data_IF_778736853461
#
_entry.id   IF_778736853461
#
_cell.length_a   1.000
_cell.length_b   1.000
_cell.length_c   1.000
_cell.angle_alpha   90.00
_cell.angle_beta   90.00
_cell.angle_gamma   90.00
#
_symmetry.space_group_name_H-M   'P 1'
#
loop_
_entity.id
_entity.type
_entity.pdbx_description
1 polymer ?
#
# COMPACT_ATOMS: atom_id res chain seq x y z
N UNK A 1 -20.27 -39.55 20.50
CA UNK A 1 -20.14 -38.62 20.12
C UNK A 1 -19.32 -37.75 20.53
N UNK A 2 -18.29 -37.22 20.05
CA UNK A 2 -16.97 -36.41 20.70
C UNK A 2 -17.03 -35.16 20.85
N UNK A 3 -17.18 -34.39 21.92
CA UNK A 3 -17.64 -32.79 22.16
C UNK A 3 -16.33 -32.50 21.73
N UNK A 4 -16.53 -31.72 20.44
CA UNK A 4 -15.12 -31.27 19.62
C UNK A 4 -15.57 -29.68 20.98
N UNK A 5 -14.57 -29.60 22.17
CA UNK A 5 -14.17 -28.00 22.74
C UNK A 5 -13.51 -26.88 21.54
N UNK A 6 -14.14 -26.49 20.88
CA UNK A 6 -14.28 -25.05 20.10
C UNK A 6 -13.18 -24.13 21.37
N UNK A 7 -12.12 -24.07 21.31
CA UNK A 7 -11.28 -22.76 22.37
C UNK A 7 -10.98 -21.97 21.46
N UNK A 8 -11.00 -20.33 21.63
CA UNK A 8 -10.71 -19.42 21.31
C UNK A 8 -9.58 -19.61 20.24
N UNK A 9 -8.90 -20.57 19.30
CA UNK A 9 -8.32 -20.69 18.05
C UNK A 9 -8.48 -19.80 17.04
N UNK A 10 -7.63 -18.06 16.16
CA UNK A 10 -7.65 -18.12 14.97
C UNK A 10 -6.51 -19.07 14.43
N UNK A 11 -7.38 -19.11 13.08
CA UNK A 11 -6.71 -19.98 12.28
C UNK A 11 -6.09 -18.77 11.77
N UNK A 12 -4.34 -18.95 11.51
CA UNK A 12 -3.48 -18.40 11.18
C UNK A 12 -2.99 -18.90 9.86
N UNK A 13 -3.41 -18.94 8.69
CA UNK A 13 -2.48 -19.52 7.81
C UNK A 13 -1.22 -18.49 7.10
N UNK A 14 -0.39 -19.49 7.27
CA UNK A 14 1.33 -18.64 7.43
C UNK A 14 1.67 -19.59 5.48
N UNK A 15 1.72 -18.85 4.72
CA UNK A 15 2.56 -19.65 3.55
C UNK A 15 4.60 -19.43 3.85
N UNK A 16 4.86 -20.54 4.14
CA UNK A 16 6.42 -20.72 4.35
C UNK A 16 7.39 -21.23 2.85
N UNK A 17 8.33 -20.71 2.83
CA UNK A 17 8.97 -21.21 1.40
C UNK A 17 9.53 -22.37 2.11
N UNK A 18 9.23 -23.40 0.56
CA UNK A 18 9.49 -24.90 0.80
C UNK A 18 11.30 -25.07 1.55
N UNK A 19 11.94 -24.46 1.41
CA UNK A 19 13.34 -24.96 1.79
C UNK A 19 13.17 -24.07 3.85
N UNK A 20 12.60 -23.57 4.20
CA UNK A 20 12.66 -23.76 5.65
C UNK A 20 11.07 -24.61 5.72
N UNK A 21 10.45 -25.29 4.97
CA UNK A 21 9.55 -26.29 5.67
C UNK A 21 10.28 -27.43 5.60
N UNK A 22 11.17 -27.78 4.84
CA UNK A 22 12.36 -28.99 4.92
C UNK A 22 12.94 -28.43 6.35
N UNK A 23 13.68 -27.76 6.52
CA UNK A 23 14.19 -27.32 7.74
C UNK A 23 13.24 -27.53 8.78
N UNK A 24 11.83 -27.59 9.20
CA UNK A 24 11.04 -27.38 10.56
C UNK A 24 10.54 -28.89 10.40
N UNK A 25 10.40 -29.87 9.16
CA UNK A 25 10.50 -31.42 9.04
C UNK A 25 11.41 -31.97 9.56
N UNK A 26 12.76 -31.32 9.56
CA UNK A 26 14.06 -32.26 9.91
C UNK A 26 14.22 -31.66 11.32
N UNK A 27 13.96 -30.94 12.02
CA UNK A 27 13.35 -30.38 13.44
C UNK A 27 12.63 -30.76 14.23
N UNK A 28 11.38 -31.29 13.54
CA UNK A 28 9.69 -32.02 14.04
C UNK A 28 10.06 -33.66 14.08
N UNK A 29 10.97 -34.17 13.13
CA UNK A 29 10.86 -35.47 13.10
C UNK A 29 9.60 -36.46 12.57
N UNK A 30 9.83 -36.69 11.63
CA UNK A 30 8.87 -37.38 10.46
C UNK A 30 8.26 -38.54 11.85
N UNK A 31 6.82 -38.17 12.01
CA UNK A 31 6.17 -39.38 13.12
C UNK A 31 5.82 -38.22 14.12
N UNK A 32 6.24 -37.53 14.70
CA UNK A 32 5.42 -36.58 16.07
C UNK A 32 3.97 -36.19 15.73
N UNK A 33 3.26 -36.75 16.85
CA UNK A 33 1.83 -36.10 17.06
C UNK A 33 1.54 -34.40 16.91
N UNK A 34 2.92 -33.68 17.25
CA UNK A 34 3.28 -32.16 17.08
C UNK A 34 3.74 -31.56 15.64
N UNK A 35 2.23 -31.51 14.95
CA UNK A 35 2.89 -30.66 13.58
C UNK A 35 3.51 -29.67 13.48
N UNK A 36 3.85 -29.17 12.20
CA UNK A 36 4.50 -27.99 11.93
C UNK A 36 3.77 -26.59 12.87
N UNK A 37 2.30 -26.75 13.00
CA UNK A 37 2.01 -25.17 13.66
C UNK A 37 2.09 -25.35 15.15
N UNK A 38 2.53 -26.68 15.80
CA UNK A 38 2.90 -26.44 17.14
C UNK A 38 4.18 -26.03 17.48
N UNK A 39 5.27 -26.53 16.21
CA UNK A 39 6.60 -25.89 16.47
C UNK A 39 6.67 -24.48 16.09
N UNK A 40 5.79 -23.78 15.40
CA UNK A 40 5.80 -22.62 15.05
C UNK A 40 5.32 -21.63 16.15
N UNK A 41 4.27 -22.16 16.77
CA UNK A 41 3.66 -21.27 17.84
C UNK A 41 4.89 -21.64 19.27
N UNK A 42 5.45 -22.67 19.61
CA UNK A 42 6.56 -22.52 20.29
C UNK A 42 7.78 -21.72 19.98
N UNK A 43 8.30 -21.78 18.75
CA UNK A 43 9.06 -20.64 18.61
C UNK A 43 8.69 -18.96 19.12
N UNK A 44 7.31 -19.03 18.51
CA UNK A 44 6.84 -17.70 18.72
C UNK A 44 6.91 -16.95 19.78
N UNK A 45 6.08 -18.00 20.74
CA UNK A 45 5.94 -18.07 22.60
C UNK A 45 7.40 -17.90 23.01
N UNK A 46 8.22 -18.58 22.78
CA UNK A 46 9.87 -18.68 23.27
C UNK A 46 10.91 -16.64 22.42
N UNK A 47 10.19 -16.55 21.03
CA UNK A 47 10.31 -15.12 21.00
C UNK A 47 9.76 -14.30 21.86
N UNK A 48 8.76 -14.17 22.05
CA UNK A 48 7.83 -13.36 22.99
C UNK A 48 8.25 -13.36 24.04
N UNK A 49 8.59 -14.24 24.66
CA UNK A 49 9.07 -14.84 26.31
C UNK A 49 11.07 -14.09 26.09
N UNK A 50 11.52 -14.16 25.78
CA UNK A 50 12.75 -13.60 25.15
C UNK A 50 12.96 -11.75 25.46
N UNK A 51 11.79 -11.80 24.42
CA UNK A 51 11.43 -9.70 24.66
C UNK A 51 11.14 -9.22 25.59
N UNK A 52 10.70 -10.27 26.44
CA UNK A 52 10.33 -9.88 27.89
C UNK A 52 11.34 -9.79 29.09
N UNK A 53 12.74 -10.04 28.62
CA UNK A 53 13.73 -10.17 29.66
C UNK A 53 14.59 -9.24 29.34
N UNK A 54 14.49 -8.29 28.16
CA UNK A 54 15.12 -7.03 28.24
C UNK A 54 14.43 -5.60 28.02
N UNK A 55 15.12 -4.89 28.99
CA UNK A 55 14.23 -3.59 29.06
C UNK A 55 14.01 -2.97 28.05
N UNK A 56 12.84 -2.67 28.08
CA UNK A 56 12.29 -2.06 26.40
C UNK A 56 13.55 -0.81 26.27
N UNK A 57 14.21 -1.56 24.93
CA UNK A 57 15.02 -0.58 24.58
C UNK A 57 14.45 0.91 23.65
N UNK A 58 14.37 2.07 24.78
CA UNK A 58 14.50 3.31 24.52
C UNK A 58 14.53 3.72 22.79
N UNK A 59 13.66 3.30 22.49
CA UNK A 59 13.23 4.28 21.19
C UNK A 59 14.67 5.04 20.89
N UNK A 60 15.53 5.16 19.80
CA UNK A 60 16.65 6.32 20.22
C UNK A 60 15.12 7.18 19.40
N UNK A 61 15.88 8.30 20.48
CA UNK A 61 14.93 9.30 20.16
C UNK A 61 14.38 10.32 18.86
N UNK A 62 13.21 10.00 18.40
CA UNK A 62 12.92 9.99 16.74
C UNK A 62 13.76 11.36 16.41
N UNK A 63 14.78 11.23 15.66
CA UNK A 63 15.63 12.02 14.81
C UNK A 63 14.49 12.69 14.16
N UNK A 64 13.81 13.69 14.60
CA UNK A 64 13.69 14.74 13.49
C UNK A 64 13.90 14.29 12.24
N UNK A 65 14.00 13.90 11.52
CA UNK A 65 14.55 14.26 9.77
C UNK A 65 13.81 14.99 9.53
N UNK A 66 13.36 15.84 9.96
CA UNK A 66 12.24 16.88 8.99
C UNK A 66 12.97 18.37 9.45
N UNK A 67 13.97 18.80 8.40
CA UNK A 67 14.04 20.24 8.35
C UNK A 67 12.73 20.95 8.32
N UNK A 68 12.88 21.78 8.69
CA UNK A 68 11.88 22.99 8.67
C UNK A 68 10.64 22.40 8.40
N UNK A 69 9.68 21.59 9.37
CA UNK A 69 8.24 21.10 9.24
C UNK A 69 7.61 22.86 9.74
N UNK A 70 6.95 22.92 9.07
CA UNK A 70 5.54 24.25 9.26
C UNK A 70 4.78 23.72 10.04
N UNK A 71 3.93 23.92 10.03
CA UNK A 71 2.86 23.55 11.25
C UNK A 71 2.24 22.18 11.31
N UNK A 72 2.18 21.65 12.23
CA UNK A 72 1.84 20.16 11.81
C UNK A 72 0.52 19.78 12.85
N UNK A 73 -0.42 18.64 12.55
CA UNK A 73 -1.46 18.35 13.31
C UNK A 73 -1.24 16.96 13.51
N UNK A 74 -1.59 16.73 14.78
CA UNK A 74 -1.47 15.42 15.38
C UNK A 74 -3.13 14.34 15.01
N UNK A 75 -2.17 13.35 14.44
CA UNK A 75 -3.38 12.17 13.96
C UNK A 75 -2.70 11.29 15.12
N UNK A 76 -3.59 10.27 15.39
CA UNK A 76 -3.88 8.50 15.62
C UNK A 76 -3.80 7.98 15.23
N UNK A 77 -3.41 6.12 15.27
CA UNK A 77 -3.50 4.92 14.91
C UNK A 77 -3.58 4.56 15.63
N UNK A 78 -3.73 2.70 15.43
CA UNK A 78 -3.68 1.64 16.16
C UNK A 78 -2.41 1.49 16.92
N UNK A 79 -1.05 2.36 16.71
CA UNK A 79 -0.06 2.48 16.91
C UNK A 79 0.22 3.88 18.18
N UNK A 80 -0.52 4.58 18.17
CA UNK A 80 -0.57 6.17 19.16
C UNK A 80 -0.43 6.81 17.78
N UNK A 81 -0.54 8.02 19.05
CA UNK A 81 -0.71 9.32 18.13
C UNK A 81 1.04 10.10 17.50
N UNK A 82 0.74 10.25 16.29
CA UNK A 82 2.25 11.17 15.39
C UNK A 82 1.76 12.35 15.07
N UNK A 83 2.73 13.01 15.57
CA UNK A 83 2.42 14.33 14.25
C UNK A 83 3.11 14.20 12.67
N UNK A 84 2.07 14.69 11.97
CA UNK A 84 1.77 14.82 10.61
C UNK A 84 1.76 16.14 10.21
N UNK A 85 2.58 16.82 9.16
CA UNK A 85 2.64 18.05 8.23
C UNK A 85 1.00 18.70 8.23
N UNK A 86 0.73 19.63 8.63
CA UNK A 86 -0.49 20.38 8.47
C UNK A 86 -0.86 20.34 7.06
N UNK A 87 -0.23 20.97 6.29
CA UNK A 87 -0.44 21.09 4.69
C UNK A 87 -0.12 19.73 3.82
N UNK A 88 -0.11 18.55 4.56
CA UNK A 88 -0.04 17.40 4.01
C UNK A 88 -1.23 16.42 4.36
N UNK A 89 -1.82 15.73 2.78
CA UNK A 89 -3.37 14.95 3.14
C UNK A 89 -3.12 13.40 3.78
N UNK A 90 -1.53 13.09 3.41
CA UNK A 90 -1.13 11.91 3.97
C UNK A 90 -1.42 11.92 5.28
N UNK A 91 -1.80 10.74 6.16
CA UNK A 91 -1.51 10.51 7.61
C UNK A 91 -0.72 9.60 8.25
N UNK A 92 -0.93 9.13 9.33
CA UNK A 92 -0.31 8.47 10.57
C UNK A 92 0.46 7.07 9.83
N UNK A 93 0.21 6.92 8.87
CA UNK A 93 0.46 5.28 8.19
C UNK A 93 1.78 5.46 7.48
N UNK A 94 1.34 6.57 6.22
CA UNK A 94 2.49 7.44 5.91
C UNK A 94 3.56 8.01 6.37
N UNK A 95 3.44 8.86 7.39
CA UNK A 95 4.72 9.10 7.99
C UNK A 95 5.48 7.83 9.00
N UNK A 96 4.35 6.88 9.66
CA UNK A 96 5.34 5.75 9.84
C UNK A 96 6.48 5.36 8.86
N UNK A 97 5.73 5.31 7.48
CA UNK A 97 6.64 4.68 6.56
C UNK A 97 8.21 5.10 6.20
N UNK A 98 7.54 6.40 6.24
CA UNK A 98 8.86 7.63 5.99
C UNK A 98 9.82 7.25 7.34
N UNK A 99 9.30 7.09 8.29
CA UNK A 99 10.51 7.15 9.10
C UNK A 99 11.13 5.74 9.20
N UNK A 100 10.25 4.93 8.85
CA UNK A 100 11.04 3.65 8.94
C UNK A 100 11.51 2.54 7.94
N UNK A 101 11.19 3.53 7.04
CA UNK A 101 11.95 2.71 5.27
C UNK A 101 12.33 4.10 4.95
N UNK A 102 13.48 5.42 5.60
CA UNK A 102 14.22 5.92 4.69
C UNK A 102 15.31 5.13 4.16
N UNK A 103 14.91 4.76 2.73
CA UNK A 103 16.06 3.66 2.28
C UNK A 103 15.88 4.13 0.80
N UNK A 104 17.07 4.52 0.43
CA UNK A 104 17.35 4.90 -1.45
C UNK A 104 16.74 6.39 -1.81
N UNK A 105 16.40 7.11 -2.69
CA UNK A 105 15.86 8.27 -3.15
C UNK A 105 14.58 7.63 -4.31
N UNK A 106 14.41 7.09 -4.59
CA UNK A 106 13.36 6.46 -5.65
C UNK A 106 11.81 6.75 -4.70
N UNK A 107 11.63 7.42 -5.42
CA UNK A 107 9.89 7.46 -5.12
C UNK A 107 8.75 6.65 -5.80
N UNK A 108 7.78 6.54 -5.26
CA UNK A 108 6.69 5.31 -5.91
C UNK A 108 6.36 5.67 -7.37
N UNK A 109 6.70 5.55 -9.01
CA UNK A 109 6.02 6.23 -9.58
C UNK A 109 5.05 6.81 -9.82
N UNK A 110 4.98 7.93 -10.59
CA UNK A 110 3.87 8.50 -11.04
C UNK A 110 2.36 7.59 -11.31
N UNK A 111 2.83 6.96 -12.46
CA UNK A 111 1.46 5.45 -13.19
C UNK A 111 1.06 4.94 -11.93
N UNK A 112 1.82 4.25 -10.51
CA UNK A 112 1.50 3.11 -9.99
C UNK A 112 0.08 4.73 -9.08
N UNK A 113 0.57 5.30 -8.77
CA UNK A 113 0.18 6.50 -7.93
C UNK A 113 -1.63 6.90 -8.87
N UNK A 114 -0.76 7.01 -9.86
CA UNK A 114 -2.37 7.30 -11.17
C UNK A 114 -3.11 5.98 -10.97
N UNK A 115 -2.73 4.92 -11.39
CA UNK A 115 -3.25 3.55 -11.22
C UNK A 115 -3.99 3.19 -9.62
N UNK A 116 -3.96 3.77 -8.74
CA UNK A 116 -4.31 3.43 -6.91
C UNK A 116 -5.89 4.54 -7.47
N UNK A 117 -5.43 5.45 -7.78
CA UNK A 117 -6.46 6.62 -8.18
C UNK A 117 -7.73 6.23 -8.62
N UNK A 118 -7.46 5.45 -10.06
CA UNK A 118 -8.43 4.49 -10.99
C UNK A 118 -9.14 3.87 -10.15
N UNK A 119 -8.43 2.72 -9.48
CA UNK A 119 -8.91 1.78 -8.63
C UNK A 119 -9.59 2.04 -7.12
N UNK A 120 -8.95 3.24 -6.56
CA UNK A 120 -10.34 3.44 -5.44
C UNK A 120 -11.48 4.23 -5.84
N UNK A 121 -11.67 4.70 -7.29
CA UNK A 121 -12.72 5.30 -7.61
C UNK A 121 -13.20 4.14 -8.00
N UNK A 122 -13.02 3.37 -8.93
CA UNK A 122 -14.18 2.28 -9.19
C UNK A 122 -14.48 1.29 -7.96
N UNK A 123 -13.87 1.17 -7.04
CA UNK A 123 -14.21 0.32 -5.61
C UNK A 123 -15.10 0.98 -5.46
N UNK A 124 -14.96 2.33 -4.53
CA UNK A 124 -16.08 3.45 -4.21
C UNK A 124 -17.38 3.38 -5.22
N UNK A 125 -17.55 3.73 -6.47
CA UNK A 125 -18.47 3.71 -7.60
C UNK A 125 -19.25 2.00 -7.03
N UNK A 126 -18.45 1.13 -7.49
CA UNK A 126 -18.82 -0.45 -6.88
C UNK A 126 -19.67 -0.60 -5.99
N UNK A 127 -19.15 -0.37 -4.89
CA UNK A 127 -19.11 -0.36 -3.28
C UNK A 127 -20.66 0.66 -2.89
N UNK A 128 -21.27 1.71 -3.84
CA UNK A 128 -22.13 2.69 -4.05
C UNK A 128 -23.06 1.57 -4.62
N UNK A 129 -23.17 1.08 -5.74
CA UNK A 129 -23.79 0.12 -6.67
C UNK A 129 -24.29 -1.11 -5.61
N UNK A 130 -23.92 -1.25 -4.87
CA UNK A 130 -24.16 -2.68 -4.01
C UNK A 130 -24.69 -2.16 -2.88
N UNK A 131 -24.71 -0.78 -2.58
CA UNK A 131 -25.41 -0.58 -1.02
C UNK A 131 -24.00 -0.37 0.27
N UNK A 132 -23.03 -0.85 0.29
CA UNK A 132 -22.12 -1.18 0.56
C UNK A 132 -21.78 0.02 1.42
N UNK A 133 -21.92 1.34 0.75
CA UNK A 133 -20.89 2.34 1.01
C UNK A 133 -21.71 3.75 0.80
N UNK A 134 -22.34 4.74 1.95
CA UNK A 134 -22.96 5.82 1.97
C UNK A 134 -23.06 6.39 0.66
N UNK A 135 -23.93 6.61 -0.33
CA UNK A 135 -23.83 7.67 -1.55
C UNK A 135 -23.07 8.59 -1.36
N UNK A 136 -23.45 9.80 -0.62
CA UNK A 136 -22.00 10.62 -0.25
C UNK A 136 -20.71 10.66 -0.08
N UNK A 137 -20.61 9.62 1.00
CA UNK A 137 -19.24 8.91 1.24
C UNK A 137 -18.72 8.27 -0.01
N UNK A 138 -19.30 7.75 -0.60
CA UNK A 138 -18.95 7.51 -2.06
C UNK A 138 -18.38 8.50 -3.62
N UNK A 139 -19.35 9.52 -3.03
CA UNK A 139 -19.38 10.74 -4.33
C UNK A 139 -17.84 11.61 -3.78
N UNK A 140 -17.86 11.47 -2.59
CA UNK A 140 -16.54 12.02 -1.83
C UNK A 140 -15.39 11.77 -2.30
N UNK A 141 -15.25 10.39 -2.25
CA UNK A 141 -14.10 9.49 -2.61
C UNK A 141 -14.12 9.54 -4.15
N UNK A 142 -14.88 9.81 -5.07
CA UNK A 142 -15.06 9.85 -6.39
C UNK A 142 -13.94 11.12 -6.43
N UNK A 143 -14.42 11.93 -6.37
CA UNK A 143 -13.91 13.47 -5.97
C UNK A 143 -12.67 13.34 -5.93
N UNK A 144 -12.04 13.18 -4.55
CA UNK A 144 -10.88 12.88 -4.36
C UNK A 144 -10.08 11.73 -5.03
N UNK A 145 -10.56 11.01 -5.55
CA UNK A 145 -9.72 10.26 -6.35
C UNK A 145 -9.61 10.62 -7.59
N UNK A 146 -10.64 11.19 -8.16
CA UNK A 146 -10.27 12.33 -9.89
C UNK A 146 -8.99 12.97 -9.39
N UNK A 147 -8.34 14.13 -8.12
CA UNK A 147 -7.85 14.75 -7.94
C UNK A 147 -6.15 13.69 -8.06
N UNK A 148 -6.43 12.69 -7.11
CA UNK A 148 -4.83 11.84 -7.70
C UNK A 148 -4.98 10.93 -8.72
N UNK A 149 -5.86 11.05 -9.86
CA UNK A 149 -5.63 10.62 -11.14
C UNK A 149 -5.27 11.79 -12.06
N UNK A 150 -5.96 13.26 -12.08
CA UNK A 150 -4.96 13.78 -12.50
C UNK A 150 -3.70 14.71 -12.17
N UNK A 151 -3.49 14.29 -11.06
CA UNK A 151 -2.24 14.32 -10.31
C UNK A 151 -2.09 15.77 -9.58
N UNK A 152 -3.34 16.36 -9.51
CA UNK A 152 -3.32 17.69 -8.42
C UNK A 152 -2.80 17.16 -6.94
N UNK A 153 -2.67 16.21 -6.75
CA UNK A 153 -2.48 15.52 -5.85
C UNK A 153 -0.78 15.16 -5.27
N UNK A 154 -0.01 15.19 -6.08
CA UNK A 154 0.76 14.19 -6.42
C UNK A 154 2.43 14.27 -5.16
N UNK A 155 2.03 16.00 -4.67
CA UNK A 155 2.87 16.07 -3.51
C UNK A 155 2.62 15.54 -2.07
N UNK A 156 1.40 14.68 -2.31
CA UNK A 156 1.26 14.07 -0.94
C UNK A 156 1.57 12.22 -1.09
N UNK A 157 2.47 12.13 -2.19
CA UNK A 157 2.60 10.36 -2.18
C UNK A 157 4.25 10.95 -1.89
N UNK A 158 4.66 11.01 -0.44
CA UNK A 158 6.18 11.18 -0.81
C UNK A 158 6.91 10.05 -0.64
N UNK A 159 6.10 8.58 -0.21
CA UNK A 159 6.66 7.39 -0.25
C UNK A 159 7.77 6.58 -0.84
N UNK A 160 8.69 5.99 -0.42
CA UNK A 160 10.15 5.66 -1.37
C UNK A 160 9.52 4.25 -2.00
N UNK A 161 10.29 3.62 -2.77
CA UNK A 161 10.15 2.37 -3.55
C UNK A 161 10.69 1.57 -2.17
N UNK A 162 11.76 1.56 -1.72
CA UNK A 162 12.47 0.60 -0.94
C UNK A 162 11.30 0.69 0.58
N UNK A 163 9.84 -0.03 0.36
CA UNK A 163 8.77 -0.09 1.30
C UNK A 163 8.63 -1.66 1.22
N UNK A 164 7.76 -2.14 2.18
CA UNK A 164 7.49 -3.78 2.62
C UNK A 164 7.14 -3.68 0.94
N UNK A 165 7.20 -5.68 0.41
CA UNK A 165 7.23 -5.97 -0.68
C UNK A 165 5.81 -5.88 -1.06
N UNK A 166 4.58 -5.85 0.15
CA UNK A 166 3.32 -6.30 -0.24
C UNK A 166 2.55 -5.16 -0.70
N UNK A 167 3.15 -3.79 -0.48
CA UNK A 167 2.69 -2.58 -1.68
C UNK A 167 2.09 -1.77 -0.47
N UNK A 168 2.09 -2.15 1.03
CA UNK A 168 0.51 -1.68 1.82
C UNK A 168 0.81 -0.69 2.14
N UNK A 169 2.28 -0.19 2.03
CA UNK A 169 2.12 1.18 2.49
C UNK A 169 1.66 2.74 1.68
N UNK A 170 2.05 2.11 0.11
CA UNK A 170 1.38 2.39 -1.03
C UNK A 170 -0.47 2.75 -1.07
N UNK A 171 -0.96 1.64 -0.43
CA UNK A 171 -2.40 1.65 -0.47
C UNK A 171 -3.05 2.39 0.65
N UNK A 172 -2.18 2.32 1.49
CA UNK A 172 -2.39 3.36 3.15
C UNK A 172 -2.30 4.76 2.97
N UNK A 173 -0.86 5.35 2.14
CA UNK A 173 -0.67 6.37 1.41
C UNK A 173 -1.93 7.08 1.04
N UNK A 174 -2.15 6.07 -0.05
CA UNK A 174 -3.43 6.61 -1.12
C UNK A 174 -4.47 6.86 -0.52
N UNK A 175 -5.28 5.36 0.69
CA UNK A 175 -6.44 5.72 1.60
C UNK A 175 -5.98 7.24 2.43
N UNK A 176 -5.24 7.22 2.98
CA UNK A 176 -4.99 8.52 3.69
C UNK A 176 -5.32 10.29 3.00
N UNK A 177 -4.60 10.27 1.78
CA UNK A 177 -4.78 11.26 0.87
C UNK A 177 -6.36 11.00 -0.03
N UNK A 178 -6.73 10.22 -0.29
CA UNK A 178 -8.06 10.47 -0.37
C UNK A 178 -9.27 10.66 0.67
N UNK A 179 -8.79 10.16 1.42
CA UNK A 179 -10.06 10.44 3.03
C UNK A 179 -9.78 11.85 3.65
N UNK A 180 -8.59 12.10 3.31
CA UNK A 180 -8.30 13.49 3.49
C UNK A 180 -8.86 14.51 2.77
N UNK A 181 -8.52 14.62 1.93
CA UNK A 181 -8.78 15.41 0.52
C UNK A 181 -10.98 15.33 0.57
N UNK A 182 -11.29 14.23 0.96
CA UNK A 182 -12.86 13.90 0.71
C UNK A 182 -13.39 14.73 2.10
N UNK A 183 -12.57 14.75 3.08
CA UNK A 183 -13.05 15.47 4.36
C UNK A 183 -12.86 16.74 4.31
N UNK A 184 -12.04 17.47 3.92
CA UNK A 184 -12.23 18.91 3.49
C UNK A 184 -12.91 19.25 2.54
N UNK A 185 -13.17 18.21 1.24
CA UNK A 185 -14.53 18.97 0.56
C UNK A 185 -15.82 18.65 0.65
N UNK A 186 -15.88 17.50 2.43
CA UNK A 186 -16.92 17.77 3.36
C UNK A 186 -17.00 19.06 4.19
N UNK A 187 -15.72 20.06 4.36
CA UNK A 187 -15.86 20.93 5.00
C UNK A 187 -14.94 20.57 7.01
N UNK A 188 -14.97 19.45 6.67
CA UNK A 188 -14.72 18.55 7.96
C UNK A 188 -12.99 19.18 8.20
N UNK A 189 -12.67 18.53 9.52
CA UNK A 189 -10.95 18.57 9.60
C UNK A 189 -10.41 17.60 9.22
N UNK A 190 -8.99 18.23 8.96
CA UNK A 190 -8.07 16.86 8.31
C UNK A 190 -7.71 15.62 9.57
N UNK A 191 -7.56 14.89 9.43
CA UNK A 191 -7.23 13.52 10.33
C UNK A 191 -8.16 13.17 11.51
N UNK A 192 -9.36 13.75 11.04
CA UNK A 192 -10.93 13.12 11.72
C UNK A 192 -11.20 12.20 11.75
N UNK A 193 -10.86 11.58 10.29
CA UNK A 193 -11.22 10.32 10.20
C UNK A 193 -13.33 10.34 9.77
N UNK A 194 -13.42 11.65 9.94
CA UNK A 194 -14.86 11.72 9.82
C UNK A 194 -15.12 12.97 8.52
N UNK A 195 -16.22 12.87 7.61
CA UNK A 195 -17.05 12.03 7.34
C UNK A 195 -16.70 10.39 6.54
N UNK A 196 -15.56 10.62 6.21
CA UNK A 196 -14.74 9.39 5.21
C UNK A 196 -13.24 8.64 6.34
N UNK A 197 -13.24 7.74 6.44
CA UNK A 197 -12.37 6.88 7.44
C UNK A 197 -11.78 6.34 5.78
N UNK A 198 -9.99 6.02 6.29
CA UNK A 198 -9.37 5.89 4.81
C UNK A 198 -9.15 3.93 4.97
N UNK A 199 -9.27 3.55 5.91
CA UNK A 199 -9.61 2.05 6.31
C UNK A 199 -11.15 1.42 6.11
N UNK A 200 -12.28 1.97 6.47
CA UNK A 200 -13.27 1.29 6.52
C UNK A 200 -14.19 2.55 5.35
N UNK A 201 -13.89 2.91 4.75
CA UNK A 201 -14.77 3.35 3.38
C UNK A 201 -13.46 3.48 1.98
N UNK A 202 -12.48 4.66 2.38
CA UNK A 202 -11.54 4.22 1.31
C UNK A 202 -10.94 3.19 0.62
N UNK A 203 -10.69 2.12 1.46
CA UNK A 203 -10.32 0.57 1.39
C UNK A 203 -11.16 -0.54 1.73
N UNK A 204 -12.52 0.15 1.87
CA UNK A 204 -13.63 -0.91 1.84
C UNK A 204 -13.51 -2.52 0.45
N UNK A 205 -13.63 -3.48 1.33
CA UNK A 205 -13.57 -4.71 0.95
C UNK A 205 -12.42 -4.98 -0.16
N UNK A 206 -11.13 -4.29 0.04
CA UNK A 206 -10.31 -4.36 -0.57
C UNK A 206 -9.14 -5.17 0.42
N UNK A 207 -8.11 -5.16 0.28
CA UNK A 207 -6.77 -6.23 0.30
C UNK A 207 -5.60 -5.09 -0.27
N UNK A 208 -4.56 -4.92 0.35
CA UNK A 208 -3.64 -4.53 -0.20
C UNK A 208 -2.62 -5.58 -0.92
N UNK A 209 -2.62 -6.49 -0.48
CA UNK A 209 -2.17 -7.64 -1.78
C UNK A 209 -2.64 -7.46 -3.17
N UNK A 210 -3.80 -7.28 -3.05
CA UNK A 210 -4.61 -7.21 -4.59
C UNK A 210 -4.75 -5.63 -5.31
N UNK A 211 -4.45 -4.71 -4.54
CA UNK A 211 -4.56 -3.09 -4.79
C UNK A 211 -3.61 -3.01 -5.20
N UNK A 212 -2.11 -3.12 -4.84
CA UNK A 212 -0.86 -2.92 -5.17
C UNK A 212 -0.51 -3.10 -6.60
N UNK A 213 -0.67 -4.69 -6.77
CA UNK A 213 -0.24 -5.17 -8.30
C UNK A 213 -1.59 -5.11 -8.91
N UNK A 214 -2.83 -4.45 -8.91
CA UNK A 214 -3.18 -4.34 -9.49
C UNK A 214 -3.39 -3.01 -10.08
N UNK A 215 -2.97 -2.07 -9.36
CA UNK A 215 -2.30 -0.36 -9.95
C UNK A 215 -0.96 -0.48 -10.41
N UNK A 216 -0.49 -1.47 -10.57
CA UNK A 216 1.10 -1.82 -10.48
C UNK A 216 0.59 -2.11 -12.70
N UNK A 217 -0.47 -3.08 -12.45
CA UNK A 217 -1.00 -3.52 -14.12
C UNK A 217 -1.97 -2.36 -14.37
N UNK A 218 -2.56 -1.61 -14.45
CA UNK A 218 -3.08 -0.47 -14.68
C UNK A 218 -1.88 0.42 -15.16
N UNK A 219 -0.91 0.93 -14.15
CA UNK A 219 0.18 1.62 -14.85
C UNK A 219 0.62 1.08 -15.94
N UNK A 220 0.92 0.06 -15.95
CA UNK A 220 2.23 -0.88 -16.86
C UNK A 220 1.34 -1.23 -18.42
N UNK A 221 -0.41 -1.24 -18.15
CA UNK A 221 -0.96 -1.14 -19.46
C UNK A 221 -1.39 0.41 -20.02
N UNK A 222 -1.39 1.38 -19.12
CA UNK A 222 -1.36 2.48 -19.67
C UNK A 222 -0.23 3.02 -20.21
N UNK A 223 1.30 2.96 -20.17
CA UNK A 223 2.19 3.14 -20.35
C UNK A 223 2.80 2.15 -21.83
N UNK A 224 2.23 0.83 -22.06
CA UNK A 224 2.33 0.14 -23.08
C UNK A 224 1.39 0.90 -24.15
N UNK A 225 0.10 0.97 -23.89
CA UNK A 225 -0.85 1.70 -25.20
C UNK A 225 -0.65 3.08 -25.32
N UNK A 226 -0.54 4.14 -24.24
CA UNK A 226 -0.28 5.32 -24.62
C UNK A 226 1.09 6.07 -24.84
N UNK A 227 2.40 5.40 -24.48
CA UNK A 227 3.56 5.39 -24.63
C UNK A 227 4.41 4.51 -25.44
N UNK A 228 4.87 3.50 -25.14
CA UNK A 228 5.85 2.25 -25.48
C UNK A 228 5.12 2.03 -27.02
N UNK A 229 3.79 1.92 -27.05
CA UNK A 229 3.29 1.33 -28.63
C UNK A 229 3.33 2.34 -29.52
N UNK A 230 2.97 3.63 -29.39
CA UNK A 230 3.11 4.71 -30.47
C UNK A 230 4.52 4.84 -30.81
N UNK A 231 5.23 5.31 -29.54
CA UNK A 231 6.74 5.16 -30.24
C UNK A 231 7.35 4.26 -31.05
N UNK A 232 7.83 2.67 -30.72
CA UNK A 232 8.18 1.87 -31.40
C UNK A 232 7.35 2.27 -32.89
N UNK A 233 5.95 2.15 -32.83
CA UNK A 233 5.46 2.47 -34.68
C UNK A 233 5.99 3.45 -35.21
N UNK A 234 6.08 4.59 -34.26
CA UNK A 234 6.90 5.71 -35.10
C UNK A 234 8.47 5.36 -35.20
N UNK A 235 9.28 4.84 -34.66
CA UNK A 235 10.44 4.60 -34.88
C UNK A 235 10.52 3.11 -35.94
N UNK A 236 9.34 2.18 -36.20
CA UNK A 236 9.12 1.76 -37.27
C UNK A 236 9.41 2.42 -38.54
N UNK A 237 7.98 3.28 -38.46
CA UNK A 237 7.84 4.03 -40.14
C UNK A 237 8.94 4.71 -40.20
N UNK A 238 9.45 5.58 -39.77
CA UNK A 238 11.24 6.51 -40.25
C UNK A 238 12.16 5.46 -40.14
N UNK A 239 11.98 3.85 -39.78
CA UNK A 239 13.64 3.08 -40.86
C UNK A 239 12.95 2.96 -41.68
N UNK A 240 11.49 2.02 -42.41
CA UNK A 240 10.81 1.99 -43.23
C UNK A 240 11.36 3.11 -44.15
N UNK A 241 10.45 4.16 -43.85
CA UNK A 241 11.28 5.36 -45.10
C UNK A 241 12.44 5.75 -45.50
N UNK A 242 13.74 5.06 -44.58
CA UNK A 242 14.96 4.77 -44.76
C UNK A 242 15.33 3.97 -45.73
N UNK A 243 14.77 2.52 -45.75
CA UNK A 243 14.88 1.55 -46.31
C UNK A 243 14.40 1.79 -47.54
N UNK A 244 13.16 2.21 -47.78
CA UNK A 244 12.96 3.31 -49.47
C UNK A 244 13.79 4.31 -49.71
N UNK A 245 13.84 5.45 -48.92
CA UNK A 245 15.17 6.05 -49.60
C UNK A 245 16.03 5.74 -50.25
N UNK A 246 16.76 4.84 -49.42
CA UNK A 246 18.36 3.75 -49.77
C UNK A 246 17.74 2.35 -50.78
N UNK A 247 16.87 2.40 -51.10
CA UNK A 247 16.92 1.25 -52.53
C UNK A 247 17.87 2.08 -53.72
N UNK A 248 18.25 0.25 -53.81
CA UNK A 248 19.12 0.25 -54.34
C UNK A 248 21.03 1.17 -54.39
N UNK A 249 20.89 1.65 -53.12
CA UNK A 249 22.20 1.90 -52.43
C UNK A 249 23.11 0.39 -51.94
N UNK A 250 23.88 0.14 -52.62
CA UNK A 250 24.91 -1.07 -52.25
C UNK A 250 25.65 -0.47 -51.59
N UNK A 251 26.27 -1.06 -50.08
CA UNK A 251 27.37 -1.00 -49.15
C UNK A 251 28.43 -1.77 -49.64
#
# INVERSE_FOLDING_TARGET
MAKHRAGDRRIISISIPENLAERLDRQVGKGRKAGRSASIAKMIEESLNSNQQSPPKTLPEQRSAVADIGEVRIEEDTMGSLEVPADRYYGCQTARSLINFDIGEDRMPRGVIRGFGILKQASAKTNKELGTLDPKVADLIVQASEEVISGALDSHFPLRVWQTGSGTQSNMNTNEVIANRAIELAGGELGSKSPVHPNDHVNKAQSSNDTFPTAMHIAGAEAIFHSLHPAVRHLRDALLDKVNEFEGIVK
#
